data_IF_189272808642
#
_entry.id   IF_189272808642
#
_cell.length_a   1.000
_cell.length_b   1.000
_cell.length_c   1.000
_cell.angle_alpha   90.00
_cell.angle_beta   90.00
_cell.angle_gamma   90.00
#
_symmetry.space_group_name_H-M   'P 1'
#
loop_
_entity.id
_entity.type
_entity.pdbx_description
1 polymer ?
#
# COMPACT_ATOMS: atom_id res chain seq x y z
N UNK A 1 -14.01 7.93 -6.87
CA UNK A 1 -13.04 6.75 -6.59
C UNK A 1 -12.01 7.71 -5.85
N UNK A 2 -11.96 6.54 -4.39
CA UNK A 2 -10.92 7.19 -3.38
C UNK A 2 -9.27 7.80 -3.44
N UNK A 3 -8.78 8.67 -3.31
CA UNK A 3 -7.08 9.17 -3.92
C UNK A 3 -6.37 7.76 -3.50
N UNK A 4 -5.78 7.44 -4.81
CA UNK A 4 -4.64 6.37 -4.07
C UNK A 4 -3.48 6.78 -3.41
N UNK A 5 -3.27 5.99 -2.05
CA UNK A 5 -2.37 6.21 -1.14
C UNK A 5 -0.77 6.76 -1.83
N UNK A 6 -0.33 7.09 -0.99
CA UNK A 6 1.04 8.15 -2.00
C UNK A 6 2.10 6.76 -2.32
N UNK A 7 2.47 5.62 -1.61
CA UNK A 7 3.30 5.52 -1.31
C UNK A 7 3.16 4.11 -2.68
N UNK A 8 1.97 3.88 -3.13
CA UNK A 8 1.50 3.05 -4.18
C UNK A 8 1.33 3.58 -5.81
N UNK A 9 1.09 5.23 -5.80
CA UNK A 9 1.26 6.04 -6.40
C UNK A 9 3.27 5.55 -7.06
N UNK A 10 3.69 5.82 -6.13
CA UNK A 10 5.46 5.74 -5.99
C UNK A 10 5.74 4.09 -6.57
N UNK A 11 5.20 3.24 -6.14
CA UNK A 11 5.50 1.89 -6.51
C UNK A 11 5.03 1.80 -8.00
N UNK A 12 4.10 2.12 -8.29
CA UNK A 12 3.29 1.74 -9.28
C UNK A 12 4.12 2.53 -10.56
N UNK A 13 4.78 3.37 -10.23
CA UNK A 13 5.59 4.72 -11.25
C UNK A 13 6.86 3.30 -11.16
N UNK A 14 7.23 3.31 -10.23
CA UNK A 14 8.91 2.64 -10.44
C UNK A 14 8.60 1.17 -11.10
N UNK A 15 7.52 -0.20 -10.16
CA UNK A 15 7.44 -0.89 -11.11
C UNK A 15 7.52 -1.14 -12.77
N UNK A 16 6.28 0.02 -13.10
CA UNK A 16 5.75 0.01 -14.39
C UNK A 16 7.02 0.98 -15.47
N UNK A 17 7.50 1.42 -15.26
CA UNK A 17 8.74 2.30 -15.79
C UNK A 17 9.87 1.40 -15.57
N UNK A 18 10.12 0.74 -14.81
CA UNK A 18 11.15 -0.67 -14.97
C UNK A 18 11.06 -1.87 -15.85
N UNK A 19 9.44 -1.94 -15.40
CA UNK A 19 8.57 -2.69 -17.02
C UNK A 19 8.89 -2.59 -18.30
N UNK A 20 8.54 -1.18 -18.54
CA UNK A 20 8.92 -0.79 -19.85
C UNK A 20 10.26 -0.76 -20.48
N UNK A 21 11.38 -0.20 -19.86
CA UNK A 21 12.77 -0.17 -19.74
C UNK A 21 13.12 -1.38 -20.31
N UNK A 22 12.57 -2.74 -19.35
CA UNK A 22 12.94 -4.16 -19.61
C UNK A 22 12.54 -4.63 -20.84
N UNK A 23 11.52 -4.37 -21.24
CA UNK A 23 10.56 -4.49 -22.42
C UNK A 23 11.57 -4.55 -23.90
N UNK A 24 11.42 -2.44 -23.71
CA UNK A 24 12.00 -2.41 -24.57
C UNK A 24 13.69 -2.73 -25.06
N UNK A 25 14.39 -3.33 -23.66
CA UNK A 25 15.69 -3.20 -24.29
C UNK A 25 15.77 -4.77 -24.54
N UNK A 26 14.59 -5.66 -24.15
CA UNK A 26 14.45 -7.19 -24.54
C UNK A 26 14.40 -7.29 -26.22
N UNK A 27 13.82 -6.17 -27.14
CA UNK A 27 12.87 -6.24 -27.93
C UNK A 27 14.64 -5.79 -29.31
N UNK A 28 15.61 -5.38 -28.26
CA UNK A 28 16.89 -4.66 -28.82
C UNK A 28 17.91 -6.22 -28.86
N UNK A 29 18.58 -6.14 -30.12
CA UNK A 29 19.15 -7.78 -30.31
C UNK A 29 20.92 -7.17 -29.70
N UNK A 30 21.20 -5.75 -29.35
CA UNK A 30 22.10 -5.24 -28.96
C UNK A 30 22.35 -4.90 -27.69
N UNK A 31 23.35 -4.75 -26.68
CA UNK A 31 23.32 -4.13 -25.82
C UNK A 31 23.29 -2.72 -25.78
N UNK A 32 22.38 -2.04 -25.04
CA UNK A 32 21.72 -1.14 -24.72
C UNK A 32 22.50 -0.15 -23.77
N UNK A 33 22.75 1.08 -23.62
CA UNK A 33 24.17 1.87 -22.97
C UNK A 33 23.15 2.38 -22.01
N UNK A 34 23.68 3.02 -20.61
CA UNK A 34 22.54 3.57 -20.03
C UNK A 34 22.25 5.19 -20.39
N UNK A 35 22.75 5.82 -21.49
CA UNK A 35 22.33 6.85 -21.53
C UNK A 35 21.31 6.60 -22.77
N UNK A 36 20.99 5.26 -23.57
CA UNK A 36 19.69 5.32 -24.05
C UNK A 36 18.80 4.72 -23.22
N UNK A 37 19.21 3.86 -21.93
CA UNK A 37 18.25 3.35 -21.05
C UNK A 37 17.50 4.90 -20.30
N UNK A 38 18.37 5.39 -19.93
CA UNK A 38 18.04 6.60 -20.01
C UNK A 38 16.94 7.83 -21.14
N UNK A 39 17.21 7.64 -22.02
CA UNK A 39 16.01 7.84 -23.15
C UNK A 39 14.86 7.43 -22.89
N UNK A 40 14.76 6.22 -23.10
CA UNK A 40 13.34 5.26 -23.11
C UNK A 40 13.06 6.06 -21.45
N UNK A 41 13.75 5.33 -20.34
CA UNK A 41 12.83 6.19 -18.90
C UNK A 41 12.42 7.56 -18.81
N UNK A 42 13.18 8.25 -19.55
CA UNK A 42 12.77 9.79 -19.87
C UNK A 42 11.65 10.23 -20.72
N UNK A 43 11.45 9.31 -22.04
CA UNK A 43 10.40 9.68 -22.68
C UNK A 43 8.60 8.72 -21.91
N UNK A 44 9.57 7.51 -21.67
CA UNK A 44 8.39 7.31 -20.67
C UNK A 44 7.76 7.83 -19.50
N UNK A 45 8.17 8.31 -18.83
CA UNK A 45 8.24 9.51 -17.25
C UNK A 45 7.75 11.05 -17.72
N UNK A 46 8.26 11.35 -18.64
CA UNK A 46 7.57 12.80 -19.31
C UNK A 46 6.12 12.79 -19.63
N UNK A 47 5.43 12.16 -19.81
CA UNK A 47 4.00 12.35 -20.17
C UNK A 47 3.49 12.27 -18.90
N UNK A 48 3.97 11.66 -17.99
CA UNK A 48 2.85 11.49 -16.30
C UNK A 48 3.11 12.50 -15.79
N UNK A 49 3.84 14.04 -16.10
CA UNK A 49 3.84 14.99 -15.20
C UNK A 49 2.69 15.97 -15.64
N UNK A 50 1.83 15.98 -16.31
CA UNK A 50 0.40 16.25 -16.98
C UNK A 50 -0.39 15.44 -16.54
N UNK A 51 -0.63 14.48 -15.95
CA UNK A 51 -1.45 13.47 -15.74
C UNK A 51 -1.45 13.78 -14.08
N UNK A 52 -2.87 13.78 -13.75
CA UNK A 52 -3.48 13.95 -12.43
C UNK A 52 -3.27 13.11 -11.54
N UNK A 53 -3.03 11.78 -12.04
CA UNK A 53 -3.08 10.70 -11.23
C UNK A 53 -1.95 10.50 -10.17
N UNK A 54 -0.71 11.32 -11.17
CA UNK A 54 0.77 11.81 -10.52
C UNK A 54 1.54 13.09 -9.89
N UNK A 55 0.17 14.26 -9.35
CA UNK A 55 0.11 15.23 -9.15
C UNK A 55 0.85 15.29 -7.67
N UNK A 56 0.35 14.39 -6.71
CA UNK A 56 0.86 14.23 -5.55
C UNK A 56 2.44 13.88 -5.68
N UNK A 57 2.63 13.17 -6.82
CA UNK A 57 4.82 12.75 -6.65
C UNK A 57 5.12 13.86 -7.84
N UNK A 58 4.67 15.13 -8.30
CA UNK A 58 4.95 15.98 -9.07
C UNK A 58 6.57 15.90 -9.09
N UNK A 59 6.87 16.22 -7.55
CA UNK A 59 8.44 16.98 -7.59
C UNK A 59 9.12 15.87 -7.73
N UNK A 60 8.80 14.31 -6.67
CA UNK A 60 9.72 13.27 -7.07
C UNK A 60 9.61 12.81 -8.47
N UNK A 61 8.90 12.76 -9.53
CA UNK A 61 8.84 12.98 -11.00
C UNK A 61 10.02 13.55 -11.78
N UNK A 62 9.86 15.22 -11.42
CA UNK A 62 10.47 15.93 -11.95
C UNK A 62 12.11 15.52 -11.72
N UNK A 63 12.65 14.93 -10.53
CA UNK A 63 13.88 14.79 -9.94
C UNK A 63 14.11 13.46 -10.48
N UNK A 64 13.07 12.37 -10.91
CA UNK A 64 13.84 11.58 -11.51
C UNK A 64 13.91 12.19 -13.25
N UNK A 65 13.35 13.08 -13.83
CA UNK A 65 13.48 13.60 -15.28
C UNK A 65 14.83 13.70 -15.21
N UNK A 66 15.26 14.63 -14.19
CA UNK A 66 16.67 15.33 -14.08
C UNK A 66 17.68 14.28 -14.00
N UNK A 67 17.63 13.32 -13.50
CA UNK A 67 18.77 11.74 -13.07
C UNK A 67 18.82 11.77 -14.39
N UNK A 68 17.83 11.32 -15.41
CA UNK A 68 17.67 10.69 -16.54
C UNK A 68 18.36 11.86 -17.82
N UNK A 69 18.20 13.59 -17.25
CA UNK A 69 18.75 14.20 -18.56
C UNK A 69 20.09 14.40 -18.12
N UNK A 70 20.95 13.89 -16.67
CA UNK A 70 22.28 14.36 -16.60
C UNK A 70 23.24 13.17 -17.44
N UNK A 71 24.18 13.88 -18.10
CA UNK A 71 24.89 13.02 -18.66
C UNK A 71 25.55 11.99 -17.88
N UNK A 72 25.77 12.25 -16.44
CA UNK A 72 26.00 11.33 -15.46
C UNK A 72 25.07 10.45 -14.78
N UNK A 73 24.16 10.92 -15.31
CA UNK A 73 22.66 10.37 -14.48
C UNK A 73 22.95 8.45 -14.91
N UNK A 74 22.04 8.06 -13.93
CA UNK A 74 21.65 6.54 -14.23
C UNK A 74 20.18 6.47 -13.22
N UNK A 75 19.18 6.93 -14.17
CA UNK A 75 17.97 6.69 -13.72
C UNK A 75 17.77 5.42 -13.50
N UNK A 76 17.87 4.33 -14.27
CA UNK A 76 17.62 2.98 -14.00
C UNK A 76 17.98 2.31 -12.56
N UNK A 77 19.13 3.09 -12.14
CA UNK A 77 20.14 2.62 -10.90
C UNK A 77 18.57 3.43 -9.75
N UNK A 78 18.58 4.70 -10.18
CA UNK A 78 17.54 5.42 -8.83
C UNK A 78 16.66 4.71 -8.60
N UNK A 79 15.96 4.21 -10.04
CA UNK A 79 14.46 3.70 -10.02
C UNK A 79 14.53 2.38 -8.87
N UNK A 80 15.56 1.29 -9.54
CA UNK A 80 16.08 -0.18 -8.70
C UNK A 80 16.39 0.30 -7.04
N UNK A 81 17.01 1.46 -6.88
CA UNK A 81 17.21 2.12 -5.15
C UNK A 81 15.88 2.43 -4.53
N UNK A 82 15.40 3.31 -5.33
CA UNK A 82 13.89 3.55 -5.04
C UNK A 82 13.05 2.27 -4.50
N UNK A 83 12.79 1.34 -5.39
CA UNK A 83 12.26 -0.09 -5.20
C UNK A 83 12.43 -0.56 -4.10
N UNK A 84 13.94 -0.32 -3.97
CA UNK A 84 14.26 -1.36 -2.78
C UNK A 84 14.40 -0.96 -1.38
N UNK A 85 13.93 0.42 -1.22
CA UNK A 85 13.83 1.27 -0.48
C UNK A 85 12.28 1.19 0.28
N UNK A 86 11.48 0.66 -0.66
CA UNK A 86 10.04 0.85 -0.43
C UNK A 86 9.99 -0.82 -0.26
N UNK A 87 10.94 -1.80 -0.57
CA UNK A 87 10.75 -3.22 0.06
C UNK A 87 11.09 -3.27 1.31
N UNK A 88 12.45 -2.57 1.65
CA UNK A 88 12.57 -2.93 3.19
C UNK A 88 11.92 -2.10 4.02
N UNK A 89 11.06 -0.37 3.87
CA UNK A 89 10.11 -0.32 4.44
C UNK A 89 8.83 -1.08 5.02
N UNK A 90 8.57 -1.88 3.69
CA UNK A 90 7.23 -3.01 3.71
C UNK A 90 7.55 -4.33 4.26
N UNK A 91 8.89 -4.61 3.99
CA UNK A 91 9.65 -5.38 4.92
C UNK A 91 9.53 -5.55 6.84
N UNK A 92 10.38 -4.29 6.78
CA UNK A 92 10.16 -3.68 8.67
C UNK A 92 9.39 -3.64 9.18
N UNK A 93 8.08 -3.15 8.56
CA UNK A 93 7.02 -2.67 8.62
C UNK A 93 6.33 -3.24 10.18
N UNK A 94 6.25 -2.22 11.27
CA UNK A 94 5.09 -2.82 11.95
C UNK A 94 4.07 -3.23 12.05
N UNK A 95 3.55 -3.83 13.37
CA UNK A 95 1.75 -4.26 13.04
C UNK A 95 1.16 -2.86 13.19
N UNK A 96 1.51 -2.09 13.88
CA UNK A 96 0.63 -0.83 13.80
C UNK A 96 0.88 0.07 12.15
N UNK A 97 2.00 -0.08 11.51
CA UNK A 97 1.70 0.32 10.08
C UNK A 97 1.25 -0.27 9.54
N UNK A 98 1.15 -1.78 9.22
CA UNK A 98 0.23 -2.39 8.71
C UNK A 98 -1.07 -2.23 9.00
N UNK A 99 -1.26 -2.03 10.15
CA UNK A 99 -2.68 -1.51 10.06
C UNK A 99 -3.00 -0.58 9.72
N UNK A 100 -2.29 0.80 9.95
CA UNK A 100 -2.76 1.63 9.03
C UNK A 100 -2.65 1.71 7.19
N UNK A 101 -1.58 0.56 6.68
CA UNK A 101 -2.13 0.73 5.67
C UNK A 101 -2.92 -0.39 4.96
N UNK A 102 -3.48 -1.08 5.64
CA UNK A 102 -4.76 -1.57 5.58
C UNK A 102 -5.85 -0.91 5.65
N UNK A 103 -5.98 -0.09 6.29
CA UNK A 103 -7.23 1.06 6.55
C UNK A 103 -7.29 2.21 5.34
N UNK A 104 -6.12 2.33 4.96
CA UNK A 104 -5.68 2.97 3.69
C UNK A 104 -5.87 2.06 2.54
N UNK A 105 -5.98 1.39 2.53
CA UNK A 105 -6.19 -0.07 1.32
C UNK A 105 -7.88 -0.21 1.41
N UNK A 106 -8.91 -0.28 2.38
CA UNK A 106 -9.79 0.13 2.59
C UNK A 106 -10.12 0.81 2.18
N UNK A 107 -10.29 2.28 2.78
CA UNK A 107 -10.82 3.52 2.40
C UNK A 107 -10.54 3.37 0.34
N UNK A 108 -9.52 2.98 0.29
CA UNK A 108 -9.61 3.24 -1.43
C UNK A 108 -10.26 2.28 -2.57
N UNK A 109 -10.52 1.33 -2.04
CA UNK A 109 -10.54 0.22 -2.47
C UNK A 109 -12.20 -0.26 -2.11
N UNK A 110 -13.12 -0.31 -1.27
CA UNK A 110 -14.14 -0.68 -0.39
C UNK A 110 -14.47 0.77 -0.25
N UNK A 111 -14.24 1.79 -0.54
CA UNK A 111 -15.12 3.03 0.28
C UNK A 111 -15.14 3.31 1.73
N UNK A 112 -14.60 2.08 2.33
CA UNK A 112 -14.49 2.02 4.08
C UNK A 112 -13.46 3.02 4.80
N UNK A 113 -14.11 4.35 5.22
CA UNK A 113 -13.50 5.11 6.63
C UNK A 113 -13.39 4.34 7.43
N UNK A 114 -12.39 4.60 8.54
CA UNK A 114 -12.03 4.33 9.90
C UNK A 114 -12.14 4.90 11.40
N UNK A 115 -13.32 4.96 12.02
CA UNK A 115 -13.17 5.20 13.21
C UNK A 115 -12.86 4.62 14.50
N UNK A 116 -11.85 5.24 15.73
CA UNK A 116 -11.35 5.02 16.42
C UNK A 116 -12.48 5.79 17.67
N UNK A 117 -13.10 4.91 18.13
CA UNK A 117 -14.43 4.66 19.18
C UNK A 117 -14.28 4.26 20.75
N UNK A 118 -14.67 4.91 21.46
CA UNK A 118 -14.89 4.50 22.99
C UNK A 118 -15.82 3.38 22.94
N UNK A 119 -16.35 2.15 23.99
CA UNK A 119 -17.57 1.21 24.14
C UNK A 119 -19.07 2.24 23.72
N UNK A 120 -18.69 3.37 24.61
CA UNK A 120 -20.27 4.13 24.67
C UNK A 120 -20.64 4.98 23.13
N UNK A 121 -19.92 5.34 22.25
CA UNK A 121 -20.23 5.70 21.28
C UNK A 121 -21.24 4.92 20.28
N UNK A 122 -22.14 5.73 19.42
CA UNK A 122 -22.96 4.95 18.75
C UNK A 122 -22.27 5.38 17.42
N UNK A 123 -22.45 3.68 16.87
CA UNK A 123 -21.78 3.54 15.53
C UNK A 123 -22.81 3.72 14.89
N UNK A 124 -22.46 4.42 13.11
CA UNK A 124 -23.13 4.48 12.14
C UNK A 124 -22.74 3.81 10.58
N UNK A 125 -23.13 3.15 10.06
CA UNK A 125 -23.26 2.58 8.80
C UNK A 125 -22.29 2.91 7.97
N UNK A 126 -20.98 2.30 7.44
CA UNK A 126 -20.38 2.66 6.29
C UNK A 126 -19.23 2.82 6.98
N UNK A 127 -18.79 2.55 7.98
CA UNK A 127 -17.44 3.05 8.86
C UNK A 127 -17.12 1.55 9.64
N UNK A 128 -15.57 1.37 9.52
CA UNK A 128 -14.94 0.36 10.58
C UNK A 128 -14.46 0.77 11.80
N UNK A 129 -15.15 0.02 12.30
CA UNK A 129 -14.92 0.95 14.34
C UNK A 129 -14.02 0.02 14.69
N UNK A 130 -13.20 0.45 15.22
CA UNK A 130 -12.47 -0.33 16.49
C UNK A 130 -12.11 0.62 17.79
N UNK A 131 -12.21 -0.11 18.97
CA UNK A 131 -11.98 0.24 20.16
C UNK A 131 -11.14 1.12 20.38
N UNK A 132 -10.66 2.09 21.18
CA UNK A 132 -9.71 2.80 21.40
C UNK A 132 -8.99 2.08 22.46
N UNK A 133 -9.05 1.10 23.93
CA UNK A 133 -8.46 -0.14 24.08
C UNK A 133 -8.26 -0.90 23.69
N UNK A 134 -8.83 -1.19 22.25
CA UNK A 134 -7.91 -2.21 21.35
C UNK A 134 -6.63 -1.58 21.11
N UNK A 135 -6.92 -0.69 20.49
CA UNK A 135 -5.67 0.50 19.70
C UNK A 135 -4.67 0.06 21.09
N UNK A 136 -4.63 0.77 22.47
CA UNK A 136 -3.99 1.22 23.51
C UNK A 136 -3.39 -0.30 23.94
N UNK A 137 -4.06 -0.84 24.18
CA UNK A 137 -3.62 -2.17 24.38
C UNK A 137 -2.87 -3.64 23.35
N UNK A 138 -3.57 -3.13 22.54
CA UNK A 138 -3.45 -4.52 20.97
C UNK A 138 -1.66 -3.96 20.29
N UNK A 139 -0.89 -3.11 20.61
CA UNK A 139 0.70 -2.82 20.30
C UNK A 139 1.19 -2.50 20.94
N UNK A 140 2.51 -2.85 21.13
CA UNK A 140 3.66 -2.50 22.34
C UNK A 140 4.59 -1.40 22.15
N UNK A 141 5.32 -0.51 22.41
CA UNK A 141 6.04 0.59 22.06
C UNK A 141 7.10 0.54 20.97
N UNK A 142 6.85 -0.82 20.34
CA UNK A 142 7.79 -0.84 18.77
C UNK A 142 6.56 -1.09 18.02
N UNK A 143 5.28 -0.81 18.35
CA UNK A 143 4.45 -0.89 17.54
C UNK A 143 4.21 -2.30 17.10
N UNK A 144 4.73 -3.44 17.48
CA UNK A 144 4.22 -4.95 17.07
C UNK A 144 2.70 -5.52 18.47
N UNK A 145 2.36 -5.95 16.96
CA UNK A 145 0.72 -6.26 17.49
C UNK A 145 0.76 -7.38 18.58
N UNK A 146 0.48 -7.38 19.68
CA UNK A 146 1.06 -8.29 21.11
C UNK A 146 -0.61 -8.66 21.55
N UNK A 147 -1.72 -8.23 20.75
CA UNK A 147 -2.76 -8.61 20.93
C UNK A 147 -3.86 -8.83 19.98
N UNK A 148 -4.78 -9.48 19.77
CA UNK A 148 -5.72 -9.41 18.47
C UNK A 148 -6.90 -8.30 18.41
N UNK A 149 -6.89 -7.81 17.34
CA UNK A 149 -7.43 -6.80 16.88
C UNK A 149 -8.90 -6.59 16.78
N UNK A 150 -9.96 -6.06 17.26
CA UNK A 150 -11.61 -6.19 16.91
C UNK A 150 -11.64 -4.89 15.90
N UNK A 151 -12.18 -5.69 14.90
CA UNK A 151 -13.20 -4.35 13.84
C UNK A 151 -14.41 -4.39 14.27
N UNK A 152 -15.24 -4.06 13.95
CA UNK A 152 -16.59 -3.98 13.67
C UNK A 152 -17.34 -3.09 12.52
N UNK A 153 -17.77 -3.17 11.74
CA UNK A 153 -18.28 -3.14 10.44
C UNK A 153 -19.93 -3.15 10.72
N UNK A 154 -20.67 -2.17 10.53
CA UNK A 154 -22.33 -1.58 10.40
C UNK A 154 -22.63 -1.60 8.81
N UNK A 155 -22.37 -2.74 7.91
CA UNK A 155 -22.18 -2.07 6.45
C UNK A 155 -22.52 -3.85 5.67
N UNK A 156 -23.20 -3.93 4.67
CA UNK A 156 -23.43 -5.07 3.79
C UNK A 156 -21.86 -5.28 3.11
N UNK A 157 -20.87 -4.39 3.24
CA UNK A 157 -19.42 -4.75 2.82
C UNK A 157 -18.60 -5.98 3.67
N UNK A 158 -19.41 -6.62 4.27
CA UNK A 158 -18.45 -7.60 5.36
C UNK A 158 -17.71 -8.96 4.06
N UNK A 159 -18.41 -9.16 3.08
CA UNK A 159 -17.69 -9.95 2.19
C UNK A 159 -16.47 -8.90 1.20
N UNK A 160 -16.36 -7.42 0.92
CA UNK A 160 -15.13 -6.93 0.30
C UNK A 160 -14.59 -6.46 1.54
N UNK A 161 -14.75 -6.67 3.16
CA UNK A 161 -13.74 -6.45 3.60
C UNK A 161 -12.59 -7.60 3.76
N UNK A 162 -13.47 -9.02 4.25
CA UNK A 162 -12.49 -9.81 4.32
C UNK A 162 -11.53 -10.21 3.02
N UNK A 163 -12.00 -9.84 1.78
CA UNK A 163 -11.36 -10.30 0.25
C UNK A 163 -10.11 -9.29 0.52
N UNK A 164 -10.46 -8.05 0.74
CA UNK A 164 -9.54 -6.89 0.74
C UNK A 164 -8.23 -7.25 1.90
N UNK A 165 -8.53 -8.27 3.35
CA UNK A 165 -7.81 -8.32 4.54
C UNK A 165 -6.63 -9.38 3.95
N UNK A 166 -7.48 -10.24 3.13
CA UNK A 166 -6.67 -11.71 2.96
C UNK A 166 -5.92 -11.03 1.20
N UNK A 167 -6.41 -10.59 0.82
CA UNK A 167 -5.69 -10.32 -0.48
C UNK A 167 -4.67 -9.27 0.02
N UNK A 168 -4.32 -8.55 0.81
CA UNK A 168 -3.10 -7.68 1.35
C UNK A 168 -2.12 -8.65 2.11
N UNK A 169 -2.83 -9.58 2.64
CA UNK A 169 -2.30 -10.52 4.01
C UNK A 169 -1.26 -9.95 4.51
N UNK A 170 -1.39 -8.31 5.18
CA UNK A 170 -0.99 -7.86 6.40
C UNK A 170 -1.56 -8.05 7.57
N UNK A 171 -2.81 -9.21 7.47
CA UNK A 171 -3.42 -9.65 8.93
C UNK A 171 -3.82 -11.17 8.15
N UNK A 172 -3.90 -12.00 9.38
CA UNK A 172 -4.99 -13.32 9.09
C UNK A 172 -6.36 -12.71 9.54
N UNK A 173 -7.54 -12.92 9.61
CA UNK A 173 -8.83 -12.81 9.82
C UNK A 173 -9.46 -13.94 10.57
N UNK A 174 -10.34 -13.75 12.04
CA UNK A 174 -11.31 -14.33 12.56
C UNK A 174 -12.44 -13.74 12.35
N UNK A 175 -13.47 -14.25 11.78
CA UNK A 175 -15.18 -13.62 12.33
C UNK A 175 -15.89 -14.60 13.33
N UNK A 176 -16.04 -13.21 13.89
CA UNK A 176 -16.51 -13.69 15.58
C UNK A 176 -18.04 -13.39 14.93
N UNK A 177 -18.58 -12.62 14.72
CA UNK A 177 -19.98 -12.57 14.35
C UNK A 177 -20.15 -11.95 12.99
N UNK A 178 -21.31 -12.25 12.22
CA UNK A 178 -21.80 -11.84 10.69
C UNK A 178 -23.52 -11.75 10.86
N UNK A 179 -24.07 -11.11 11.24
CA UNK A 179 -25.45 -10.60 11.19
C UNK A 179 -25.89 -9.57 9.77
N UNK A 180 -26.13 -10.59 9.00
CA UNK A 180 -26.56 -9.99 7.64
C UNK A 180 -27.71 -9.13 7.44
N UNK A 181 -29.02 -9.73 8.27
CA UNK A 181 -30.46 -9.26 8.66
C UNK A 181 -29.98 -7.14 9.34
N UNK A 182 -29.11 -7.64 10.32
CA UNK A 182 -28.75 -6.62 10.48
C UNK A 182 -27.13 -5.48 10.12
N UNK A 183 -27.01 -6.26 9.41
CA UNK A 183 -25.75 -5.56 8.93
C UNK A 183 -24.87 -5.22 9.50
N UNK A 184 -24.20 -6.20 10.17
CA UNK A 184 -23.46 -6.33 11.68
C UNK A 184 -22.20 -7.28 11.36
N UNK A 185 -21.07 -6.67 11.30
CA UNK A 185 -19.70 -7.80 11.35
C UNK A 185 -18.66 -7.30 12.04
N UNK A 186 -18.36 -8.50 13.20
CA UNK A 186 -17.22 -8.17 14.09
C UNK A 186 -15.98 -9.25 13.30
N UNK A 187 -15.14 -8.84 13.39
CA UNK A 187 -13.62 -10.02 13.07
C UNK A 187 -12.47 -9.55 14.29
N UNK A 188 -11.96 -10.40 14.20
CA UNK A 188 -10.71 -9.67 15.16
C UNK A 188 -9.50 -10.22 13.53
N UNK A 189 -8.50 -9.27 13.65
CA UNK A 189 -7.03 -9.46 13.15
C UNK A 189 -6.34 -9.44 14.12
N UNK A 190 -5.23 -10.94 13.54
CA UNK A 190 -4.04 -11.70 13.69
C UNK A 190 -2.83 -11.19 13.07
N UNK A 191 -2.07 -11.26 13.77
CA UNK A 191 -0.87 -11.09 13.06
C UNK A 191 -0.47 -11.99 11.73
N UNK A 192 -0.45 -11.67 10.56
CA UNK A 192 -0.11 -12.38 9.47
C UNK A 192 1.41 -13.43 9.88
N UNK A 193 1.07 -14.45 10.25
CA UNK A 193 2.42 -15.19 10.35
C UNK A 193 3.17 -15.09 8.97
N UNK A 194 4.85 -14.71 8.97
CA UNK A 194 5.24 -14.72 7.56
C UNK A 194 5.95 -15.81 7.92
N UNK A 195 5.72 -16.80 7.28
CA UNK A 195 6.46 -17.75 7.48
C UNK A 195 7.71 -17.69 7.01
N UNK A 196 8.75 -17.28 7.86
CA UNK A 196 9.90 -17.37 7.59
C UNK A 196 10.13 -18.76 7.38
N UNK A 197 10.40 -19.69 6.35
CA UNK A 197 11.11 -20.55 5.57
C UNK A 197 12.33 -20.25 5.78
N UNK A 198 12.88 -20.66 7.71
CA UNK A 198 14.56 -20.84 7.54
C UNK A 198 14.69 -22.30 6.25
N UNK A 199 15.54 -21.92 5.60
CA UNK A 199 16.16 -23.12 4.69
C UNK A 199 17.49 -22.15 4.10
#
# INVERSE_FOLDING_TARGET
MNELPYQDIIKNLVDNSLLHLYISVAETSRLVPVYKRNEILVRHLKPMLKDSRYRRIKNELRRLLSTGRSAKGDLEAQLINVRELAHRVELDATGAQKLFKLLETLRYEQGLNSRIVNESEKRIPGFIYMLRDHIDNGFNEAGEQVAPMSLFLESDKMSGLVETIEKTRLFSTEIKQNDEDEKQGHLLLHPSISSVAVT
#
